data_IF_175512169549
#
_entry.id   IF_175512169549
#
_cell.length_a   1.000
_cell.length_b   1.000
_cell.length_c   1.000
_cell.angle_alpha   90.00
_cell.angle_beta   90.00
_cell.angle_gamma   90.00
#
_symmetry.space_group_name_H-M   'P 1'
#
loop_
_entity.id
_entity.type
_entity.pdbx_description
1 polymer ?
#
# COMPACT_ATOMS: atom_id res chain seq x y z
N UNK A 1 31.84 -40.75 -29.63
CA UNK A 1 32.50 -39.05 -29.68
C UNK A 1 32.22 -38.46 -30.66
N UNK A 2 31.20 -37.57 -30.61
CA UNK A 2 30.35 -37.01 -31.92
C UNK A 2 30.46 -35.61 -31.30
N UNK A 3 31.28 -34.37 -31.90
CA UNK A 3 31.20 -33.42 -31.44
C UNK A 3 30.20 -32.80 -32.47
N UNK A 4 28.83 -32.12 -31.67
CA UNK A 4 27.74 -30.95 -32.67
C UNK A 4 28.08 -29.96 -32.13
N UNK A 5 28.64 -28.80 -33.06
CA UNK A 5 28.92 -27.45 -32.79
C UNK A 5 27.73 -27.09 -33.25
N UNK A 6 27.14 -26.38 -32.55
CA UNK A 6 25.82 -25.44 -32.92
C UNK A 6 26.70 -24.54 -33.19
N UNK A 7 26.52 -23.34 -34.50
CA UNK A 7 26.67 -22.05 -34.74
C UNK A 7 25.27 -21.27 -34.33
N UNK A 8 25.31 -20.73 -33.16
CA UNK A 8 24.27 -19.48 -33.04
C UNK A 8 24.90 -18.68 -33.87
N UNK A 9 23.76 -17.66 -34.57
CA UNK A 9 23.67 -17.14 -35.66
C UNK A 9 23.43 -15.67 -34.76
N UNK A 10 23.98 -14.79 -34.16
CA UNK A 10 23.64 -13.30 -34.00
C UNK A 10 22.66 -12.47 -34.89
N UNK A 11 21.61 -12.52 -34.90
CA UNK A 11 20.84 -11.62 -35.33
C UNK A 11 20.80 -9.76 -34.81
N UNK A 12 21.26 -9.28 -35.09
CA UNK A 12 21.07 -7.52 -34.72
C UNK A 12 20.17 -6.88 -35.31
N UNK A 13 19.26 -6.73 -34.68
CA UNK A 13 17.70 -6.11 -35.04
C UNK A 13 17.90 -4.50 -34.56
N UNK A 14 18.68 -3.75 -35.65
CA UNK A 14 18.51 -2.03 -35.64
C UNK A 14 17.47 -1.54 -36.05
N UNK A 15 16.21 -1.32 -34.75
CA UNK A 15 15.03 -0.78 -34.74
C UNK A 15 15.21 0.50 -34.82
N UNK A 16 14.18 1.32 -35.38
CA UNK A 16 14.35 2.93 -35.56
C UNK A 16 14.73 3.75 -34.50
N UNK A 17 15.05 4.67 -33.82
CA UNK A 17 15.20 5.44 -33.05
C UNK A 17 13.78 6.53 -32.80
N UNK A 18 13.05 6.42 -32.51
CA UNK A 18 12.03 7.23 -31.78
C UNK A 18 12.42 8.45 -31.07
N UNK A 19 12.79 9.49 -32.04
CA UNK A 19 13.42 10.48 -31.25
C UNK A 19 11.66 11.41 -30.71
N UNK A 20 11.40 11.97 -29.52
CA UNK A 20 10.38 12.46 -28.77
C UNK A 20 10.67 13.72 -29.24
N UNK A 21 9.86 14.86 -29.65
CA UNK A 21 10.12 16.25 -29.41
C UNK A 21 9.71 16.92 -27.80
N UNK A 22 10.36 17.89 -27.48
CA UNK A 22 9.89 18.37 -25.95
C UNK A 22 8.99 18.69 -26.39
N UNK A 23 8.39 18.51 -25.42
CA UNK A 23 7.05 19.08 -25.03
C UNK A 23 6.87 20.47 -23.98
N UNK A 24 6.60 21.38 -24.60
CA UNK A 24 6.66 23.07 -24.29
C UNK A 24 6.00 22.82 -22.93
N UNK A 25 6.68 23.82 -22.13
CA UNK A 25 6.06 24.81 -20.95
C UNK A 25 4.81 25.83 -21.48
N UNK A 26 3.90 25.24 -20.49
CA UNK A 26 2.63 26.40 -20.44
C UNK A 26 2.36 27.33 -19.13
N UNK A 27 3.03 28.20 -18.74
CA UNK A 27 2.92 28.86 -17.49
C UNK A 27 1.31 29.43 -17.72
N UNK A 28 0.82 28.99 -16.34
CA UNK A 28 -0.07 30.14 -16.05
C UNK A 28 -0.38 30.31 -14.10
N UNK A 29 0.25 31.14 -13.90
CA UNK A 29 0.51 31.61 -12.78
C UNK A 29 -1.29 32.62 -12.39
N UNK A 30 -1.64 32.77 -11.41
CA UNK A 30 -2.18 33.92 -11.02
C UNK A 30 -3.85 34.43 -11.18
N UNK A 31 -4.24 34.30 -10.39
CA UNK A 31 -5.03 35.52 -10.04
C UNK A 31 -6.04 34.81 -8.34
N UNK A 32 -5.72 35.82 -7.63
CA UNK A 32 -6.50 36.23 -6.16
C UNK A 32 -7.81 36.29 -6.56
N UNK A 33 -8.42 35.11 -5.84
CA UNK A 33 -9.90 36.04 -4.60
C UNK A 33 -10.22 35.34 -3.36
N UNK A 34 -10.28 36.33 -2.45
CA UNK A 34 -10.77 36.19 -0.92
C UNK A 34 -11.50 37.31 -0.52
N UNK A 35 -12.34 37.54 0.46
CA UNK A 35 -12.74 36.31 1.51
C UNK A 35 -14.46 36.17 1.50
N UNK A 36 -15.89 35.92 1.98
CA UNK A 36 -16.78 36.02 2.17
C UNK A 36 -17.36 35.12 2.83
N UNK A 37 -18.23 35.85 4.07
CA UNK A 37 -19.16 35.34 4.95
C UNK A 37 -18.78 33.97 5.66
N UNK A 38 -18.54 34.11 6.92
CA UNK A 38 -20.21 34.52 7.71
C UNK A 38 -20.74 33.48 8.71
N UNK A 39 -21.40 33.19 10.15
CA UNK A 39 -21.62 31.59 10.48
C UNK A 39 -23.09 32.04 10.66
N UNK A 40 -23.16 30.81 10.58
CA UNK A 40 -25.30 30.47 11.09
C UNK A 40 -24.96 29.72 12.01
N UNK A 41 -25.41 30.40 13.21
CA UNK A 41 -25.97 29.57 14.23
C UNK A 41 -26.34 27.88 14.60
N UNK A 42 -26.55 27.53 16.17
CA UNK A 42 -26.58 25.89 16.11
C UNK A 42 -28.20 25.95 16.28
N UNK A 43 -28.31 25.07 15.65
CA UNK A 43 -30.11 24.54 15.63
C UNK A 43 -30.16 23.27 17.03
N UNK A 44 -31.19 24.05 17.61
CA UNK A 44 -32.03 23.34 19.03
C UNK A 44 -32.97 22.42 19.21
N UNK A 45 -32.22 21.12 19.65
CA UNK A 45 -33.51 20.38 20.45
C UNK A 45 -34.41 19.80 19.60
N UNK A 46 -34.59 18.12 20.61
CA UNK A 46 -35.53 17.45 20.56
C UNK A 46 -36.06 16.49 19.65
N UNK A 47 -35.57 15.15 20.21
CA UNK A 47 -36.77 14.09 20.03
C UNK A 47 -35.98 12.76 20.79
N UNK A 48 -36.08 11.80 21.22
CA UNK A 48 -37.28 11.25 22.51
C UNK A 48 -37.10 10.49 23.22
N UNK A 49 -36.51 10.98 24.54
CA UNK A 49 -36.17 10.05 25.53
C UNK A 49 -37.42 9.21 26.36
N UNK A 50 -37.51 7.35 25.71
CA UNK A 50 -38.32 6.89 26.15
C UNK A 50 -38.11 5.89 27.99
N UNK A 51 -38.85 6.91 28.81
CA UNK A 51 -39.23 6.76 30.22
C UNK A 51 -39.02 4.76 30.14
N UNK A 52 -38.33 4.30 30.26
CA UNK A 52 -37.99 2.85 31.02
C UNK A 52 -38.03 2.93 32.64
N UNK A 53 -38.97 2.90 33.63
CA UNK A 53 -39.27 3.13 34.85
C UNK A 53 -38.56 1.90 35.35
N UNK A 54 -37.19 1.75 35.97
CA UNK A 54 -37.02 1.54 37.34
C UNK A 54 -37.43 0.14 37.77
N UNK A 55 -36.55 -0.84 37.97
CA UNK A 55 -36.21 -1.56 38.86
C UNK A 55 -34.67 -1.29 40.01
N UNK A 56 -34.35 -1.34 41.19
CA UNK A 56 -33.66 -0.88 41.70
C UNK A 56 -33.08 -1.56 43.01
N UNK A 57 -32.55 -2.54 42.38
CA UNK A 57 -31.79 -3.28 43.74
C UNK A 57 -30.62 -3.81 43.16
N UNK A 58 -29.53 -3.76 43.70
CA UNK A 58 -28.30 -3.92 42.92
C UNK A 58 -26.53 -3.06 43.10
N UNK A 59 -26.41 -2.28 43.95
CA UNK A 59 -25.23 -1.52 44.15
C UNK A 59 -24.53 -2.60 44.51
N UNK A 60 -23.75 -3.45 43.84
CA UNK A 60 -22.66 -4.25 43.46
C UNK A 60 -20.93 -2.72 42.59
N UNK A 61 -20.22 -2.56 43.49
CA UNK A 61 -19.22 -1.63 43.79
C UNK A 61 -18.62 -1.41 42.17
N UNK A 62 -18.93 -0.45 41.20
CA UNK A 62 -17.64 -0.40 40.65
C UNK A 62 -16.68 -0.38 41.02
N UNK A 63 -15.70 -1.26 41.00
CA UNK A 63 -14.13 -1.28 41.42
C UNK A 63 -13.23 -0.37 40.23
N UNK A 64 -13.45 0.56 40.18
CA UNK A 64 -12.51 1.44 38.84
C UNK A 64 -11.15 0.89 39.38
N UNK A 65 -10.57 -0.05 38.39
CA UNK A 65 -9.64 -0.81 38.27
C UNK A 65 -8.88 0.71 37.36
N UNK A 66 -8.12 1.27 37.88
CA UNK A 66 -7.32 2.07 36.91
C UNK A 66 -6.06 1.65 36.74
N UNK A 67 -6.09 1.19 35.53
CA UNK A 67 -5.03 0.30 34.42
C UNK A 67 -4.26 1.37 34.51
N UNK A 68 -2.99 1.44 34.84
CA UNK A 68 -1.75 1.93 34.75
C UNK A 68 -1.33 0.83 33.53
N UNK A 69 -1.38 1.64 32.53
CA UNK A 69 -1.11 1.36 31.07
C UNK A 69 0.42 1.69 31.45
N UNK A 70 1.65 0.87 31.77
CA UNK A 70 2.47 0.88 31.32
C UNK A 70 2.57 1.56 29.96
N UNK A 71 3.09 2.53 29.30
CA UNK A 71 4.05 2.71 28.23
C UNK A 71 4.81 1.96 27.96
N UNK A 72 4.89 0.49 27.47
CA UNK A 72 5.77 -0.09 26.38
C UNK A 72 6.40 0.67 25.76
N UNK A 73 7.65 1.21 25.98
CA UNK A 73 8.22 1.40 25.38
C UNK A 73 8.54 0.88 23.96
N UNK A 74 7.28 1.85 22.78
CA UNK A 74 7.32 1.68 21.66
C UNK A 74 8.59 1.04 20.93
N UNK A 75 8.42 0.14 20.47
CA UNK A 75 10.12 -0.11 19.88
C UNK A 75 10.43 0.49 18.62
N UNK A 76 11.95 1.22 18.96
CA UNK A 76 12.54 1.92 18.54
C UNK A 76 12.15 1.61 16.92
N UNK A 77 11.06 2.67 16.18
CA UNK A 77 10.59 2.42 14.93
C UNK A 77 11.93 3.43 13.89
N UNK A 78 12.84 2.41 13.88
CA UNK A 78 14.10 2.42 13.03
C UNK A 78 13.51 3.40 11.70
N UNK A 79 13.09 4.76 11.73
CA UNK A 79 12.72 5.43 10.51
C UNK A 79 13.47 5.17 9.34
N UNK A 80 12.94 4.21 8.68
CA UNK A 80 13.70 4.32 7.14
C UNK A 80 12.83 5.07 6.38
N UNK A 81 13.75 6.01 5.68
CA UNK A 81 13.83 7.08 5.15
C UNK A 81 13.35 6.67 3.68
N UNK A 82 11.30 6.58 3.97
CA UNK A 82 10.73 6.39 2.96
C UNK A 82 10.75 7.59 1.93
N UNK A 83 11.28 8.58 2.04
CA UNK A 83 11.61 9.45 0.75
C UNK A 83 12.57 8.65 -0.06
N UNK A 84 13.57 7.93 0.52
CA UNK A 84 14.80 7.52 -0.54
C UNK A 84 14.40 5.84 -0.96
N UNK A 85 13.28 5.27 -0.72
CA UNK A 85 12.71 4.28 -1.41
C UNK A 85 12.04 3.97 -2.38
N UNK A 86 12.33 4.20 -3.34
CA UNK A 86 11.51 3.80 -4.96
C UNK A 86 11.74 2.68 -4.95
N UNK A 87 10.20 2.66 -6.01
CA UNK A 87 10.32 0.97 -6.48
C UNK A 87 11.71 0.73 -7.33
N UNK A 88 11.64 -0.80 -7.00
CA UNK A 88 12.77 -1.62 -7.86
C UNK A 88 12.41 -2.29 -8.70
N UNK A 89 12.17 -2.18 -9.91
CA UNK A 89 11.40 -3.45 -10.86
C UNK A 89 12.38 -3.97 -11.36
N UNK A 90 11.84 -5.73 -11.58
CA UNK A 90 13.52 -6.55 -12.23
C UNK A 90 12.62 -6.98 -14.12
N UNK A 91 11.22 -6.35 -14.18
CA UNK A 91 10.93 -6.67 -15.62
C UNK A 91 10.35 -5.34 -16.27
N UNK A 92 10.40 -5.86 -17.53
CA UNK A 92 9.19 -4.84 -18.36
C UNK A 92 8.26 -4.69 -17.75
N UNK A 93 7.03 -4.03 -17.95
CA UNK A 93 5.83 -4.00 -17.76
C UNK A 93 4.78 -2.86 -18.08
N UNK A 94 3.47 -2.37 -17.62
CA UNK A 94 3.02 -1.58 -18.23
C UNK A 94 1.98 -1.52 -16.99
N UNK A 95 2.51 -0.71 -16.08
CA UNK A 95 2.55 -0.26 -14.84
C UNK A 95 3.02 0.76 -14.28
N UNK A 96 1.50 1.81 -14.14
CA UNK A 96 2.22 3.41 -13.81
C UNK A 96 1.50 3.81 -12.64
N UNK A 97 1.73 5.20 -11.96
CA UNK A 97 1.29 5.13 -10.62
C UNK A 97 -0.36 5.30 -10.42
N UNK A 98 -1.13 5.50 -11.68
CA UNK A 98 -2.30 5.25 -11.48
C UNK A 98 -2.91 4.19 -11.49
N UNK A 99 -2.34 3.31 -12.24
CA UNK A 99 -2.98 1.87 -11.77
C UNK A 99 -2.18 0.99 -10.30
N UNK A 100 -1.07 1.79 -9.70
CA UNK A 100 -0.86 1.73 -8.17
C UNK A 100 -1.66 2.17 -7.20
N UNK A 101 -2.10 3.51 -7.52
CA UNK A 101 -3.24 3.76 -6.57
C UNK A 101 -4.58 3.25 -6.81
N UNK A 102 -5.17 2.38 -7.98
CA UNK A 102 -5.87 1.84 -8.41
C UNK A 102 -6.28 0.46 -7.32
N UNK A 103 -5.32 -0.15 -7.72
CA UNK A 103 -4.58 -1.17 -7.09
C UNK A 103 -4.82 -1.49 -5.66
N UNK A 104 -3.40 -0.97 -4.89
CA UNK A 104 -3.92 -0.41 -3.42
C UNK A 104 -5.03 -0.25 -3.07
N UNK A 105 -5.90 0.74 -3.94
CA UNK A 105 -7.37 1.15 -2.90
C UNK A 105 -8.09 -0.38 -2.86
N UNK A 106 -7.68 -1.09 -4.15
CA UNK A 106 -8.37 -2.64 -4.39
C UNK A 106 -8.19 -3.58 -2.68
N UNK A 107 -6.86 -3.37 -2.57
CA UNK A 107 -5.96 -3.86 -1.31
C UNK A 107 -6.39 -3.54 -0.03
N UNK A 108 -6.50 -2.48 -0.07
CA UNK A 108 -7.34 -1.72 1.31
C UNK A 108 -8.54 -2.05 1.61
N UNK A 109 -9.58 -2.20 0.60
CA UNK A 109 -10.93 -2.34 0.36
C UNK A 109 -11.19 -4.20 0.50
N UNK A 110 -10.07 -5.04 0.22
CA UNK A 110 -10.19 -6.90 0.59
C UNK A 110 -9.58 -6.76 1.86
N UNK A 111 -8.62 -6.19 2.53
CA UNK A 111 -7.57 -6.66 3.63
C UNK A 111 -7.59 -5.05 4.47
N UNK A 112 -8.51 -4.20 4.08
CA UNK A 112 -8.61 -3.28 5.40
C UNK A 112 -7.58 -2.37 5.44
N UNK A 113 -7.77 -1.26 6.59
CA UNK A 113 -6.69 -0.14 6.33
C UNK A 113 -5.54 -0.70 7.46
N UNK A 114 -6.06 -1.99 8.63
CA UNK A 114 -5.54 -1.94 9.84
C UNK A 114 -4.19 -2.19 8.84
N UNK A 115 -3.10 -2.27 10.00
CA UNK A 115 -1.98 -3.31 9.74
C UNK A 115 -2.08 -4.90 10.41
N UNK A 116 -1.47 -5.41 8.45
CA UNK A 116 -1.51 -7.06 8.76
C UNK A 116 -0.43 -7.57 9.38
N UNK A 117 -0.81 -8.64 10.26
CA UNK A 117 -0.23 -9.66 10.57
C UNK A 117 0.03 -11.08 9.69
N UNK A 118 1.18 -11.08 9.20
CA UNK A 118 1.69 -12.08 8.46
C UNK A 118 3.13 -12.87 8.98
N UNK A 119 2.21 -14.63 9.04
CA UNK A 119 3.56 -15.29 9.60
C UNK A 119 4.08 -15.44 8.30
N UNK A 120 5.51 -16.42 8.55
CA UNK A 120 6.70 -16.41 8.13
C UNK A 120 6.41 -17.12 6.62
N UNK A 121 7.09 -16.39 5.72
CA UNK A 121 6.99 -16.56 4.32
C UNK A 121 5.96 -16.04 3.65
N UNK A 122 4.60 -15.46 4.15
CA UNK A 122 3.17 -15.15 4.16
C UNK A 122 3.32 -13.75 2.96
N UNK A 123 2.72 -13.29 1.85
CA UNK A 123 2.03 -12.74 1.77
C UNK A 123 0.62 -12.69 1.50
N UNK A 124 -0.23 -11.02 1.11
CA UNK A 124 -1.13 -10.89 1.04
C UNK A 124 -1.37 -9.99 -0.15
N UNK A 125 -2.14 -10.63 -0.68
CA UNK A 125 -2.05 -10.04 -2.59
C UNK A 125 -3.05 -9.74 -3.03
N UNK A 126 -3.51 -8.54 -3.39
CA UNK A 126 -5.00 -8.15 -4.87
C UNK A 126 -4.47 -8.29 -5.84
N UNK A 127 -5.52 -9.10 -6.32
CA UNK A 127 -4.98 -8.90 -8.23
C UNK A 127 -5.96 -8.34 -8.77
N UNK A 128 -6.15 -7.07 -9.53
CA UNK A 128 -6.95 -6.27 -9.75
C UNK A 128 -6.11 -5.64 -11.48
N UNK A 129 -7.10 -5.31 -12.15
CA UNK A 129 -7.05 -4.32 -13.43
C UNK A 129 -5.23 -5.07 -14.26
N UNK A 130 -5.44 -6.54 -14.44
CA UNK A 130 -4.44 -7.43 -14.68
C UNK A 130 -2.89 -6.80 -13.95
N UNK A 131 -2.83 -6.35 -12.66
CA UNK A 131 -1.86 -6.04 -11.93
C UNK A 131 -2.22 -6.68 -10.43
N UNK A 132 -1.08 -6.79 -10.06
CA UNK A 132 -0.82 -7.32 -8.27
C UNK A 132 -0.05 -6.15 -7.66
N UNK A 133 -0.56 -5.81 -6.01
CA UNK A 133 -0.50 -4.97 -5.24
C UNK A 133 -0.63 -5.78 -3.96
N UNK A 134 0.99 -5.79 -3.34
CA UNK A 134 0.49 -6.56 -1.94
C UNK A 134 1.84 -6.45 -1.20
N UNK A 135 1.90 -7.46 -0.15
CA UNK A 135 2.89 -7.16 1.21
C UNK A 135 2.98 -8.66 1.64
N UNK A 136 4.62 -8.48 1.60
CA UNK A 136 4.98 -10.08 2.02
C UNK A 136 6.05 -10.16 3.16
N UNK A 137 6.06 -10.97 3.84
CA UNK A 137 7.24 -11.31 4.88
C UNK A 137 7.92 -12.46 4.43
N UNK A 138 9.53 -11.82 4.17
CA UNK A 138 10.21 -12.84 3.66
C UNK A 138 11.00 -14.20 4.63
N UNK A 139 10.64 -13.31 6.25
CA UNK A 139 11.16 -13.53 7.47
C UNK A 139 10.65 -15.31 7.48
N UNK A 140 11.34 -15.91 8.75
CA UNK A 140 10.48 -17.22 9.14
C UNK A 140 9.51 -17.06 10.03
N UNK A 141 9.77 -15.63 10.82
CA UNK A 141 8.29 -15.61 11.98
C UNK A 141 7.67 -14.40 11.90
N UNK A 142 6.76 -14.48 12.41
CA UNK A 142 5.46 -13.28 12.44
C UNK A 142 5.77 -12.05 12.48
N UNK A 143 5.40 -11.11 11.23
CA UNK A 143 5.67 -9.66 11.65
C UNK A 143 4.20 -8.99 11.01
N UNK A 144 4.27 -7.79 11.54
CA UNK A 144 3.14 -7.17 11.70
C UNK A 144 3.97 -5.96 10.99
N UNK A 145 2.85 -5.79 9.81
CA UNK A 145 3.76 -4.67 8.55
C UNK A 145 3.59 -3.15 9.51
N UNK A 146 4.86 -2.63 9.05
CA UNK A 146 4.98 -1.32 9.68
C UNK A 146 3.68 -0.12 9.20
N UNK A 147 3.63 0.81 10.39
CA UNK A 147 2.28 2.06 10.15
C UNK A 147 3.24 2.86 9.41
N UNK A 148 2.37 3.24 8.49
CA UNK A 148 2.28 4.18 7.39
C UNK A 148 3.03 3.82 6.15
N UNK A 149 3.92 2.79 5.81
CA UNK A 149 4.36 2.29 4.75
C UNK A 149 3.86 1.59 3.81
N UNK A 150 2.71 1.19 3.64
CA UNK A 150 1.54 1.22 3.16
C UNK A 150 1.37 2.34 1.86
N UNK A 151 1.24 3.50 2.62
CA UNK A 151 0.99 4.74 1.81
C UNK A 151 1.92 5.23 1.00
N UNK A 152 2.93 4.88 1.95
CA UNK A 152 4.67 5.45 1.46
C UNK A 152 4.92 4.95 -0.12
N UNK A 153 4.52 3.25 0.20
CA UNK A 153 5.02 2.68 -1.20
C UNK A 153 3.76 3.28 -2.12
N UNK A 154 2.45 3.48 -1.87
CA UNK A 154 1.29 3.62 -2.62
C UNK A 154 2.40 5.26 -3.36
N UNK A 155 2.60 6.24 -2.55
CA UNK A 155 2.92 7.39 -3.26
C UNK A 155 4.31 7.61 -3.61
N UNK A 156 5.31 6.72 -3.68
CA UNK A 156 6.52 6.44 -4.11
C UNK A 156 6.04 6.18 -5.44
N UNK A 157 6.07 6.67 -6.80
CA UNK A 157 6.27 6.55 -8.28
C UNK A 157 7.00 5.81 -8.85
N UNK A 158 6.91 4.55 -8.96
CA UNK A 158 7.45 4.14 -10.19
C UNK A 158 8.27 4.73 -11.44
N UNK A 159 9.29 4.63 -11.15
CA UNK A 159 10.23 6.12 -12.03
C UNK A 159 10.12 4.86 -13.46
N UNK A 160 9.92 3.65 -13.48
CA UNK A 160 9.92 2.79 -14.67
C UNK A 160 8.59 1.96 -14.75
N UNK A 161 8.20 1.82 -15.89
CA UNK A 161 7.26 1.05 -16.18
C UNK A 161 7.01 -0.23 -15.82
N UNK A 162 7.87 -0.75 -14.28
CA UNK A 162 8.19 -2.23 -14.52
C UNK A 162 6.86 -2.77 -14.04
N UNK A 163 7.53 -4.44 -14.10
CA UNK A 163 6.95 -5.24 -13.02
C UNK A 163 7.37 -6.13 -12.34
N UNK A 164 7.15 -6.75 -11.74
CA UNK A 164 7.81 -7.21 -10.25
C UNK A 164 8.42 -6.48 -9.73
N UNK A 165 7.82 -5.43 -9.25
CA UNK A 165 8.32 -4.15 -8.52
C UNK A 165 8.40 -4.29 -7.15
N UNK A 166 9.32 -4.04 -5.94
CA UNK A 166 9.38 -4.29 -4.93
C UNK A 166 9.91 -2.67 -4.31
N UNK A 167 9.07 -2.98 -3.24
CA UNK A 167 9.24 -1.39 -2.34
C UNK A 167 9.69 -2.22 -1.25
N UNK A 168 10.90 -1.83 -0.60
CA UNK A 168 11.71 -1.63 0.89
C UNK A 168 10.20 -1.29 2.04
N UNK A 169 9.70 -2.41 2.53
CA UNK A 169 8.46 -2.13 3.27
C UNK A 169 9.35 -2.22 5.00
N UNK A 170 10.72 -2.02 5.22
CA UNK A 170 11.46 -2.27 6.49
C UNK A 170 11.31 -3.64 6.11
N UNK A 171 12.51 -3.91 7.93
CA UNK A 171 13.21 -5.42 8.06
C UNK A 171 12.14 -6.35 7.56
N UNK A 172 12.76 -7.00 6.39
CA UNK A 172 12.11 -8.56 5.62
C UNK A 172 10.41 -8.29 5.40
N UNK A 173 10.30 -6.88 5.63
CA UNK A 173 8.58 -6.86 4.84
C UNK A 173 8.53 -6.34 3.81
N UNK A 174 7.82 -6.65 2.30
CA UNK A 174 8.48 -5.98 0.96
C UNK A 174 7.11 -5.96 0.51
N UNK A 175 6.79 -4.77 0.28
CA UNK A 175 5.39 -4.15 -1.04
C UNK A 175 6.00 -4.95 -2.18
N UNK A 176 5.11 -5.21 -3.05
CA UNK A 176 5.05 -5.84 -4.63
C UNK A 176 3.91 -5.21 -4.77
N UNK A 177 4.37 -4.77 -6.30
CA UNK A 177 3.35 -4.45 -7.40
C UNK A 177 3.78 -4.71 -8.52
N UNK A 178 3.28 -5.66 -9.83
CA UNK A 178 3.23 -5.78 -11.37
C UNK A 178 1.91 -6.24 -12.17
N UNK A 179 2.68 -6.92 -12.91
CA UNK A 179 1.31 -7.61 -13.88
C UNK A 179 1.44 -8.67 -13.41
N UNK A 180 0.35 -8.98 -13.37
CA UNK A 180 -0.44 -10.53 -12.60
C UNK A 180 0.43 -11.70 -13.02
N UNK A 181 1.20 -11.94 -14.50
CA UNK A 181 2.08 -12.71 -15.05
C UNK A 181 3.23 -13.23 -14.83
N UNK A 182 3.35 -11.87 -13.57
CA UNK A 182 4.66 -11.37 -13.33
C UNK A 182 4.82 -12.13 -11.57
N UNK A 183 3.17 -12.20 -10.97
CA UNK A 183 3.07 -12.85 -9.88
C UNK A 183 3.90 -14.13 -9.82
N UNK A 184 4.73 -14.51 -8.93
CA UNK A 184 5.17 -15.86 -8.32
C UNK A 184 4.00 -16.24 -6.80
N UNK A 185 2.93 -16.98 -7.00
CA UNK A 185 2.12 -17.34 -5.69
C UNK A 185 3.12 -18.88 -4.95
N UNK A 186 2.86 -18.32 -3.95
CA UNK A 186 3.44 -19.89 -2.72
C UNK A 186 2.74 -20.26 -2.07
N UNK A 187 2.41 -21.51 -1.42
CA UNK A 187 1.24 -21.93 -0.81
C UNK A 187 1.43 -21.58 0.75
N UNK A 188 0.31 -20.54 0.69
CA UNK A 188 -0.14 -20.11 2.28
C UNK A 188 0.15 -18.36 1.85
N UNK A 189 0.15 -18.07 0.53
CA UNK A 189 -0.49 -16.96 0.26
C UNK A 189 -1.90 -16.77 0.37
N UNK A 190 -2.24 -15.40 0.93
CA UNK A 190 -3.89 -14.50 0.84
C UNK A 190 -3.28 -14.12 -0.19
N UNK A 191 -4.42 -14.95 -1.82
CA UNK A 191 -4.58 -13.95 -2.67
C UNK A 191 -5.93 -13.76 -2.75
N UNK A 192 -6.11 -12.37 -3.27
CA UNK A 192 -7.56 -11.82 -3.72
C UNK A 192 -8.00 -11.68 -4.67
N UNK A 193 -8.84 -11.82 -5.29
CA UNK A 193 -9.28 -11.09 -6.60
C UNK A 193 -10.18 -9.86 -6.29
N UNK A 194 -10.31 -8.66 -6.70
CA UNK A 194 -11.17 -8.06 -7.50
C UNK A 194 -12.59 -8.32 -7.53
#
# INVERSE_FOLDING_TARGET
>A
MFFLSIFILSAVFTGPVFIRPPSTELSRQGLLESPGASPKSPGMLTTRQTRNKLSLVGLVALLAAASTATPLASPIEESIDATAAGWTCKRDGWGGSSTLIATHSAFNRKFGNSRLTMAGHQCYVVKCYQHYFGICNYTSYVRVEKSGVRNDAKNAIPYNRGSACIFNGGWGATYVFGNEEHLVQKKGDHVRIC
#
